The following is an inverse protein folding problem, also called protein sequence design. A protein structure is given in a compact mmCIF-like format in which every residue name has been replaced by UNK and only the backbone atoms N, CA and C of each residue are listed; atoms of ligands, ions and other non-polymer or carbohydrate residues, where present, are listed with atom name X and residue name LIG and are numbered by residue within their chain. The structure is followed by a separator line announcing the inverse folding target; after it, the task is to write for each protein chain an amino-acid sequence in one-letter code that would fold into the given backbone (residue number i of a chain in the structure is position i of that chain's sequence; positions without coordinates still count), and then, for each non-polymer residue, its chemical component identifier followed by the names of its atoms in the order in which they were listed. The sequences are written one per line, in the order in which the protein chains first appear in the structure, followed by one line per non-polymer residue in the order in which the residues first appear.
data_IF_621080898901
#
_entry.id   IF_621080898901
#
_cell.length_a   1.000
_cell.length_b   1.000
_cell.length_c   1.000
_cell.angle_alpha   90.00
_cell.angle_beta   90.00
_cell.angle_gamma   90.00
#
_symmetry.space_group_name_H-M   'P 1'
#
loop_
_entity.id
_entity.type
_entity.pdbx_description
1 polymer ?
#
# COMPACT_ATOMS: atom_id res chain seq x y z
N UNK A 1 -4.18 39.51 19.80
CA UNK A 1 -3.86 40.69 19.79
C UNK A 1 -4.63 41.22 18.39
N UNK A 2 -6.07 41.73 18.78
CA UNK A 2 -7.16 42.39 17.70
C UNK A 2 -5.69 43.67 16.98
N UNK A 3 -6.19 43.19 15.70
CA UNK A 3 -5.59 44.41 14.68
C UNK A 3 -6.79 45.08 14.71
N UNK A 4 -6.53 46.60 14.34
CA UNK A 4 -7.21 47.75 14.97
C UNK A 4 -7.39 48.39 12.93
N UNK A 5 -9.02 47.97 12.83
CA UNK A 5 -9.16 48.79 11.48
C UNK A 5 -9.90 50.19 12.47
N UNK A 6 -9.79 51.19 11.86
CA UNK A 6 -10.23 52.70 12.68
C UNK A 6 -11.49 52.81 12.01
N UNK A 7 -12.15 53.24 12.08
CA UNK A 7 -13.82 54.09 12.04
C UNK A 7 -13.05 55.35 11.48
N UNK A 8 -13.67 55.34 10.07
CA UNK A 8 -13.62 56.61 9.58
C UNK A 8 -15.20 56.90 9.04
N UNK A 9 -15.82 57.56 10.53
CA UNK A 9 -16.84 58.51 9.89
C UNK A 9 -16.32 59.16 9.47
N UNK A 10 -17.10 59.69 8.54
CA UNK A 10 -17.35 61.32 7.32
C UNK A 10 -19.04 61.54 7.03
N UNK A 11 -19.53 61.78 7.82
CA UNK A 11 -20.82 62.55 8.16
C UNK A 11 -20.63 63.69 7.25
N UNK A 12 -20.84 64.00 5.74
CA UNK A 12 -21.22 65.07 5.47
C UNK A 12 -22.56 65.94 5.67
N UNK A 13 -23.01 65.91 6.52
CA UNK A 13 -24.40 67.36 7.32
C UNK A 13 -24.49 67.91 6.19
N UNK A 14 -25.53 67.72 4.85
CA UNK A 14 -26.24 68.70 3.97
C UNK A 14 -26.76 69.83 5.02
N UNK A 15 -26.57 71.04 5.22
CA UNK A 15 -27.40 71.84 5.71
C UNK A 15 -28.71 72.11 4.98
N UNK A 16 -29.41 71.54 5.35
CA UNK A 16 -30.99 72.32 4.84
C UNK A 16 -31.53 73.44 5.36
N UNK A 17 -31.35 74.38 4.98
CA UNK A 17 -32.20 75.65 5.82
C UNK A 17 -33.61 75.53 5.16
N UNK A 18 -34.47 74.86 6.20
CA UNK A 18 -35.47 74.90 6.33
C UNK A 18 -36.23 75.92 7.16
N UNK A 19 -36.69 76.88 6.07
CA UNK A 19 -37.19 78.13 6.74
C UNK A 19 -38.35 77.69 7.21
N UNK A 20 -38.65 78.25 8.51
CA UNK A 20 -40.12 77.83 9.54
C UNK A 20 -40.64 78.83 9.73
N UNK A 21 -41.77 78.96 9.07
CA UNK A 21 -42.78 80.16 9.67
C UNK A 21 -43.04 80.29 11.06
N UNK A 22 -42.39 81.83 11.37
CA UNK A 22 -42.88 82.73 12.59
C UNK A 22 -43.49 83.47 12.00
N UNK A 23 -45.04 83.89 12.26
CA UNK A 23 -45.84 84.46 12.12
C UNK A 23 -45.73 85.48 13.01
N UNK A 24 -45.01 86.62 12.89
CA UNK A 24 -45.01 87.35 13.76
C UNK A 24 -46.25 89.00 13.12
N UNK A 25 -46.87 89.24 13.47
CA UNK A 25 -47.85 90.72 12.84
C UNK A 25 -46.89 91.65 12.66
N UNK A 26 -46.82 91.95 11.42
CA UNK A 26 -46.23 92.90 10.66
C UNK A 26 -47.62 93.46 10.29
N UNK A 27 -48.34 94.62 11.11
CA UNK A 27 -49.37 95.18 10.43
C UNK A 27 -48.71 96.63 10.54
N UNK A 28 -48.42 97.31 9.44
CA UNK A 28 -48.20 98.88 9.42
C UNK A 28 -46.93 98.87 8.26
N UNK A 29 -47.40 98.27 7.17
CA UNK A 29 -45.90 98.97 6.16
C UNK A 29 -46.60 98.50 4.56
N UNK A 30 -48.06 98.66 4.34
CA UNK A 30 -48.75 99.36 3.31
C UNK A 30 -48.69 101.07 3.23
N UNK A 31 -47.94 101.06 2.67
CA UNK A 31 -47.81 102.86 2.78
C UNK A 31 -46.66 103.27 2.10
N UNK A 32 -45.82 103.95 1.26
CA UNK A 32 -44.68 104.53 0.65
C UNK A 32 -44.07 103.08 -0.10
N UNK A 33 -44.20 101.94 -0.54
CA UNK A 33 -43.54 101.65 -1.71
C UNK A 33 -43.75 101.52 -3.43
N UNK A 34 -45.43 102.61 -2.83
CA UNK A 34 -45.61 102.69 -4.44
C UNK A 34 -45.88 104.09 -4.93
N UNK A 35 -45.34 104.95 -4.09
CA UNK A 35 -45.35 106.51 -4.40
C UNK A 35 -43.87 106.84 -4.57
N UNK A 36 -42.66 105.52 -5.12
CA UNK A 36 -41.63 106.37 -5.83
C UNK A 36 -41.75 105.16 -6.85
N UNK A 37 -42.65 105.41 -8.23
CA UNK A 37 -42.87 105.51 -9.40
C UNK A 37 -41.38 106.23 -9.81
N UNK A 38 -40.36 105.30 -9.94
CA UNK A 38 -39.31 106.08 -10.30
C UNK A 38 -39.85 106.92 -12.34
N UNK A 39 -40.35 107.88 -11.99
CA UNK A 39 -40.92 108.73 -12.98
C UNK A 39 -39.47 109.01 -13.80
N UNK A 40 -39.51 108.53 -14.93
CA UNK A 40 -37.89 108.10 -16.21
C UNK A 40 -37.94 109.42 -16.23
N UNK A 41 -37.06 110.69 -16.10
CA UNK A 41 -37.06 111.57 -16.71
C UNK A 41 -35.89 111.31 -17.92
N UNK A 42 -36.82 110.29 -18.51
CA UNK A 42 -35.71 109.70 -19.94
C UNK A 42 -36.97 110.03 -20.84
N UNK A 43 -36.28 111.39 -21.74
CA UNK A 43 -36.88 111.74 -22.85
C UNK A 43 -37.56 110.47 -24.05
N UNK A 44 -38.76 110.57 -24.03
CA UNK A 44 -39.20 109.19 -25.11
C UNK A 44 -38.43 109.21 -26.15
N UNK A 45 -37.79 110.42 -27.07
CA UNK A 45 -36.76 109.63 -28.15
C UNK A 45 -35.88 108.77 -27.87
N UNK A 46 -35.00 109.26 -26.75
CA UNK A 46 -34.15 108.54 -25.99
C UNK A 46 -33.52 107.03 -25.92
N UNK A 47 -35.41 107.38 -24.88
CA UNK A 47 -35.35 106.09 -24.38
C UNK A 47 -36.11 104.96 -25.66
N UNK A 48 -36.33 105.24 -26.72
CA UNK A 48 -36.32 104.45 -28.13
C UNK A 48 -35.12 104.27 -28.71
N UNK A 49 -34.14 105.37 -28.79
CA UNK A 49 -32.70 104.54 -29.65
C UNK A 49 -31.65 104.09 -28.66
N UNK A 50 -32.31 104.22 -27.44
CA UNK A 50 -31.48 102.67 -26.11
C UNK A 50 -32.18 101.74 -26.40
N UNK A 51 -33.66 101.35 -26.51
CA UNK A 51 -34.40 100.44 -26.98
C UNK A 51 -33.85 99.50 -28.43
N UNK A 52 -33.48 100.43 -29.82
CA UNK A 52 -33.03 100.26 -30.82
C UNK A 52 -31.83 99.61 -30.27
N UNK A 53 -30.49 100.39 -29.77
CA UNK A 53 -28.88 99.83 -29.18
C UNK A 53 -29.47 98.69 -28.81
N UNK A 54 -30.08 97.87 -27.47
CA UNK A 54 -30.17 97.13 -26.96
C UNK A 54 -30.81 95.58 -27.06
N UNK A 55 -31.89 96.15 -28.34
CA UNK A 55 -32.87 95.07 -28.66
C UNK A 55 -32.14 94.25 -29.45
N UNK A 56 -30.75 94.63 -30.13
CA UNK A 56 -30.33 93.63 -31.12
C UNK A 56 -29.08 92.74 -29.69
N UNK A 57 -28.48 93.30 -28.84
CA UNK A 57 -28.22 92.53 -27.27
C UNK A 57 -28.76 91.51 -26.57
N UNK A 58 -30.37 92.07 -26.75
CA UNK A 58 -31.28 91.46 -26.18
C UNK A 58 -31.19 90.15 -26.40
N UNK A 59 -31.26 89.82 -27.89
CA UNK A 59 -31.47 89.02 -28.99
C UNK A 59 -30.73 87.95 -28.53
N UNK A 60 -31.26 87.03 -27.50
CA UNK A 60 -30.32 85.88 -27.15
C UNK A 60 -30.23 84.78 -28.26
N UNK A 61 -29.48 84.85 -28.94
CA UNK A 61 -28.93 83.87 -30.20
C UNK A 61 -29.02 82.57 -29.88
N UNK A 62 -30.24 81.82 -29.19
CA UNK A 62 -30.13 80.59 -29.31
C UNK A 62 -29.76 79.36 -30.21
N UNK A 63 -28.18 79.70 -30.25
CA UNK A 63 -27.70 78.50 -31.26
C UNK A 63 -27.74 77.48 -30.55
N UNK A 64 -28.52 76.58 -30.78
CA UNK A 64 -28.37 75.07 -30.48
C UNK A 64 -27.23 74.18 -30.17
N UNK A 65 -26.94 74.28 -29.16
CA UNK A 65 -25.28 73.45 -29.00
C UNK A 65 -25.47 72.59 -28.29
N UNK A 66 -25.22 71.54 -29.17
CA UNK A 66 -25.52 70.09 -28.08
C UNK A 66 -25.05 70.12 -26.53
N UNK A 67 -23.95 70.64 -26.55
CA UNK A 67 -23.57 71.26 -25.03
C UNK A 67 -23.98 72.02 -24.37
N UNK A 68 -25.23 72.55 -24.36
CA UNK A 68 -26.10 73.24 -23.59
C UNK A 68 -27.04 72.54 -22.32
N UNK A 69 -27.18 72.75 -21.60
CA UNK A 69 -26.96 72.11 -20.22
C UNK A 69 -28.68 71.63 -20.35
N UNK A 70 -29.81 72.58 -21.30
CA UNK A 70 -30.60 72.10 -21.56
C UNK A 70 -31.30 71.47 -22.58
N UNK A 71 -30.48 71.15 -23.51
CA UNK A 71 -30.36 69.57 -24.33
C UNK A 71 -29.68 68.59 -23.47
N UNK A 72 -29.03 68.22 -22.85
CA UNK A 72 -28.54 67.51 -22.00
C UNK A 72 -29.62 67.50 -20.73
N UNK A 73 -30.28 68.32 -20.51
CA UNK A 73 -31.35 68.04 -19.35
C UNK A 73 -32.24 67.26 -19.91
N UNK A 74 -32.81 67.40 -21.03
CA UNK A 74 -33.88 67.02 -21.76
C UNK A 74 -33.63 65.46 -22.44
N UNK A 75 -31.94 65.11 -23.18
CA UNK A 75 -31.51 64.30 -22.71
C UNK A 75 -31.83 62.88 -21.94
N UNK A 76 -30.98 63.79 -20.56
CA UNK A 76 -31.01 62.98 -19.56
C UNK A 76 -32.60 62.55 -19.14
N UNK A 77 -33.92 62.73 -18.86
CA UNK A 77 -34.90 62.44 -18.92
C UNK A 77 -35.47 61.81 -19.89
N UNK A 78 -35.10 61.68 -21.04
CA UNK A 78 -35.21 60.59 -22.29
C UNK A 78 -34.78 59.50 -21.97
N UNK A 79 -33.44 59.64 -21.43
CA UNK A 79 -32.68 58.01 -21.26
C UNK A 79 -33.29 57.86 -19.75
N UNK A 80 -33.82 58.23 -18.58
CA UNK A 80 -34.22 57.87 -17.88
C UNK A 80 -35.76 57.28 -17.64
N UNK A 81 -36.34 58.01 -18.69
CA UNK A 81 -37.80 57.31 -19.22
C UNK A 81 -37.53 55.94 -20.04
N UNK A 82 -36.05 55.68 -20.69
CA UNK A 82 -35.98 54.18 -21.21
C UNK A 82 -35.45 53.65 -20.58
N UNK A 83 -34.49 53.59 -19.88
CA UNK A 83 -34.38 53.12 -18.19
C UNK A 83 -35.21 52.40 -17.52
N UNK A 84 -35.88 52.94 -17.26
CA UNK A 84 -37.91 53.16 -16.66
C UNK A 84 -38.53 51.81 -17.23
N UNK A 85 -38.64 51.98 -18.84
CA UNK A 85 -39.33 51.46 -19.58
C UNK A 85 -38.35 49.77 -19.34
N UNK A 86 -37.11 49.72 -19.54
CA UNK A 86 -36.25 48.37 -19.91
C UNK A 86 -35.99 47.66 -18.56
N UNK A 87 -35.84 48.66 -17.35
CA UNK A 87 -35.88 48.32 -15.88
C UNK A 87 -36.64 46.44 -15.80
N UNK A 88 -38.10 46.82 -15.42
CA UNK A 88 -38.97 46.01 -15.30
C UNK A 88 -38.50 44.63 -16.19
N UNK A 89 -38.50 44.79 -17.25
CA UNK A 89 -38.28 43.99 -18.30
C UNK A 89 -36.95 42.92 -17.86
N UNK A 90 -36.08 43.78 -17.77
CA UNK A 90 -35.00 42.97 -17.23
C UNK A 90 -34.65 42.63 -16.31
N UNK A 91 -35.12 43.01 -14.99
CA UNK A 91 -35.53 42.45 -13.53
C UNK A 91 -36.85 41.03 -13.84
N UNK A 92 -37.54 40.80 -14.77
CA UNK A 92 -38.59 40.02 -15.02
C UNK A 92 -37.48 38.69 -15.53
N UNK A 93 -36.85 39.15 -16.57
CA UNK A 93 -35.86 38.29 -17.26
C UNK A 93 -35.08 37.37 -16.24
N UNK A 94 -33.95 38.22 -15.18
CA UNK A 94 -33.27 37.75 -14.67
C UNK A 94 -33.85 37.03 -13.35
N UNK A 95 -35.10 37.49 -12.55
CA UNK A 95 -35.57 36.71 -11.72
C UNK A 95 -36.31 35.18 -12.40
N UNK A 96 -36.67 35.27 -14.09
CA UNK A 96 -37.05 33.80 -14.46
C UNK A 96 -35.83 33.34 -14.65
N UNK A 97 -34.46 33.82 -15.20
CA UNK A 97 -33.19 33.11 -15.07
C UNK A 97 -32.96 32.39 -13.84
N UNK A 98 -32.96 33.52 -12.50
CA UNK A 98 -33.02 32.38 -10.97
C UNK A 98 -34.00 31.63 -10.55
N UNK A 99 -35.07 31.68 -11.12
CA UNK A 99 -35.98 30.79 -10.69
C UNK A 99 -35.69 29.39 -11.41
N UNK A 100 -35.10 29.24 -12.77
CA UNK A 100 -34.61 28.19 -13.73
C UNK A 100 -33.40 28.24 -12.96
N UNK A 101 -32.50 28.41 -12.60
CA UNK A 101 -31.35 28.14 -11.72
C UNK A 101 -31.64 27.20 -10.93
N UNK A 102 -32.67 27.86 -9.58
CA UNK A 102 -33.13 27.19 -8.77
C UNK A 102 -33.82 25.68 -8.75
N UNK A 103 -34.26 25.99 -9.84
CA UNK A 103 -35.21 24.62 -10.58
C UNK A 103 -34.12 23.36 -10.97
N UNK A 104 -33.13 23.52 -11.70
CA UNK A 104 -32.17 22.83 -12.74
C UNK A 104 -31.31 22.51 -11.29
N UNK A 105 -30.66 23.55 -10.34
CA UNK A 105 -30.02 22.79 -8.92
C UNK A 105 -30.81 22.01 -7.73
N UNK A 106 -32.11 22.43 -7.86
CA UNK A 106 -32.87 21.32 -7.05
C UNK A 106 -33.21 20.16 -7.75
N UNK A 107 -33.21 20.24 -9.19
CA UNK A 107 -33.23 18.75 -10.07
C UNK A 107 -31.53 17.31 -9.88
N UNK A 108 -30.41 18.35 -10.22
CA UNK A 108 -29.09 18.09 -10.00
C UNK A 108 -29.04 17.78 -8.42
N UNK A 109 -29.28 18.31 -7.13
CA UNK A 109 -29.25 18.08 -6.06
C UNK A 109 -30.01 16.61 -5.68
N UNK A 110 -31.18 16.72 -5.99
CA UNK A 110 -32.06 15.36 -6.23
C UNK A 110 -31.49 14.03 -7.02
N UNK A 111 -31.44 14.06 -8.20
CA UNK A 111 -30.23 13.25 -8.44
C UNK A 111 -28.87 12.61 -8.29
N UNK A 112 -28.32 13.56 -7.67
CA UNK A 112 -27.34 13.67 -6.58
C UNK A 112 -27.36 12.20 -5.66
N UNK A 113 -28.79 12.97 -5.04
CA UNK A 113 -29.09 12.19 -3.77
C UNK A 113 -29.32 11.17 -4.59
N UNK A 114 -30.37 10.86 -5.14
CA UNK A 114 -30.86 9.55 -5.92
C UNK A 114 -29.37 8.43 -6.26
N UNK A 115 -28.47 9.25 -6.70
CA UNK A 115 -26.99 8.49 -7.11
C UNK A 115 -26.49 7.83 -5.98
N UNK A 116 -26.44 8.61 -4.90
CA UNK A 116 -25.33 8.23 -3.49
C UNK A 116 -26.18 6.89 -3.00
N UNK A 117 -27.95 7.11 -2.98
CA UNK A 117 -28.45 6.26 -2.45
C UNK A 117 -28.31 5.03 -2.94
N UNK A 118 -28.31 4.84 -4.52
CA UNK A 118 -28.31 3.37 -5.37
C UNK A 118 -26.90 3.42 -5.21
N UNK A 119 -25.52 3.94 -5.03
CA UNK A 119 -24.19 3.70 -4.74
C UNK A 119 -24.12 3.17 -3.63
N UNK A 120 -24.61 3.47 -2.35
CA UNK A 120 -24.66 3.51 -1.12
C UNK A 120 -24.56 1.66 -0.91
N UNK A 121 -25.71 0.81 -1.27
CA UNK A 121 -25.90 -0.65 -0.80
C UNK A 121 -24.82 -1.09 -2.17
N UNK A 122 -24.46 -0.57 -3.03
CA UNK A 122 -23.23 -1.11 -3.83
C UNK A 122 -22.03 -1.06 -3.32
N UNK A 123 -21.82 0.13 -2.62
CA UNK A 123 -20.40 0.13 -1.92
C UNK A 123 -20.36 -0.75 -0.54
N UNK A 124 -21.43 -1.05 0.00
CA UNK A 124 -21.77 -1.80 0.91
C UNK A 124 -21.69 -3.15 0.92
N UNK A 125 -22.02 -3.83 -0.31
CA UNK A 125 -21.72 -5.20 -0.95
C UNK A 125 -20.73 -5.06 -0.71
N UNK A 126 -19.63 -3.90 -1.35
CA UNK A 126 -17.99 -4.22 -2.20
C UNK A 126 -17.44 -4.29 -0.90
N UNK A 127 -17.63 -3.62 0.27
CA UNK A 127 -17.29 -3.94 1.39
C UNK A 127 -16.88 -5.21 2.05
N UNK A 128 -18.08 -5.86 2.33
CA UNK A 128 -18.50 -7.23 2.64
C UNK A 128 -17.96 -8.17 1.93
N UNK A 129 -18.00 -7.81 0.49
CA UNK A 129 -17.76 -9.09 -0.08
C UNK A 129 -15.74 -9.40 0.12
N UNK A 130 -15.73 -7.74 0.05
CA UNK A 130 -13.52 -7.92 0.38
C UNK A 130 -13.45 -8.46 1.73
N UNK A 131 -14.06 -7.89 2.92
CA UNK A 131 -14.01 -8.60 3.89
C UNK A 131 -14.23 -10.04 4.15
N UNK A 132 -14.93 -10.47 3.35
CA UNK A 132 -15.04 -11.99 2.89
C UNK A 132 -14.18 -13.04 2.51
N UNK A 133 -13.55 -12.13 1.36
CA UNK A 133 -12.54 -12.34 0.46
C UNK A 133 -11.40 -12.19 1.77
N UNK A 134 -10.79 -11.36 2.19
CA UNK A 134 -9.93 -11.45 3.29
C UNK A 134 -10.29 -12.82 4.67
N UNK A 135 -10.93 -13.06 5.05
CA UNK A 135 -11.23 -13.80 5.86
C UNK A 135 -10.79 -14.91 5.18
N UNK A 136 -11.24 -15.20 3.63
CA UNK A 136 -11.18 -16.68 3.02
C UNK A 136 -9.75 -17.05 3.02
N UNK A 137 -8.95 -15.91 2.71
CA UNK A 137 -7.44 -15.81 2.14
C UNK A 137 -7.01 -16.19 3.44
N UNK A 138 -7.25 -15.46 4.89
CA UNK A 138 -6.30 -16.12 5.90
C UNK A 138 -6.94 -17.30 6.19
N UNK A 139 -8.09 -18.13 6.30
CA UNK A 139 -8.25 -19.19 6.32
C UNK A 139 -7.36 -20.39 5.59
N UNK A 140 -6.94 -19.98 4.16
CA UNK A 140 -6.81 -20.47 2.62
C UNK A 140 -4.87 -20.69 3.12
N UNK A 141 -4.26 -19.58 3.93
CA UNK A 141 -3.26 -19.43 4.52
C UNK A 141 -2.85 -20.54 5.59
N UNK A 142 -3.77 -20.34 6.87
CA UNK A 142 -3.65 -21.18 7.98
C UNK A 142 -4.12 -22.92 7.47
N UNK A 143 -4.71 -23.34 6.39
CA UNK A 143 -4.65 -24.28 6.08
C UNK A 143 -3.30 -25.14 5.26
N UNK A 144 -2.97 -23.72 4.59
CA UNK A 144 -1.54 -23.80 3.40
C UNK A 144 -0.16 -24.26 3.96
N UNK A 145 -0.59 -23.47 5.78
CA UNK A 145 0.46 -24.10 6.76
C UNK A 145 0.42 -25.05 7.52
N UNK A 146 -0.84 -25.65 7.69
CA UNK A 146 -1.22 -26.55 8.37
C UNK A 146 -0.97 -27.95 7.62
N UNK A 147 -0.99 -27.66 6.38
CA UNK A 147 -0.47 -28.62 5.33
C UNK A 147 0.84 -29.07 4.82
N UNK A 148 1.47 -27.79 4.93
CA UNK A 148 2.93 -27.37 4.79
C UNK A 148 3.69 -28.32 6.48
N UNK A 149 3.12 -28.11 7.28
CA UNK A 149 3.15 -28.33 8.52
C UNK A 149 3.30 -30.05 8.51
N UNK A 150 2.04 -30.87 8.15
CA UNK A 150 1.64 -32.30 7.78
C UNK A 150 2.85 -33.06 7.22
N UNK A 151 3.04 -32.23 5.63
CA UNK A 151 4.10 -32.90 4.47
C UNK A 151 5.43 -32.81 5.67
N UNK A 152 5.98 -31.88 6.10
CA UNK A 152 6.65 -32.35 6.92
C UNK A 152 7.07 -33.31 7.84
N UNK A 153 5.87 -33.27 8.76
CA UNK A 153 5.78 -34.43 9.80
C UNK A 153 5.88 -35.64 9.04
N UNK A 154 5.05 -36.22 7.82
CA UNK A 154 4.78 -37.54 7.05
C UNK A 154 6.27 -37.76 6.61
N UNK A 155 7.17 -36.31 5.83
CA UNK A 155 8.31 -36.61 5.47
C UNK A 155 9.24 -37.16 6.81
N UNK A 156 9.20 -36.53 8.15
CA UNK A 156 9.64 -37.07 9.41
C UNK A 156 9.32 -38.59 9.27
N UNK A 157 8.19 -38.85 9.66
CA UNK A 157 8.06 -40.05 10.07
C UNK A 157 8.74 -41.41 8.84
N UNK A 158 8.15 -41.14 7.71
CA UNK A 158 8.89 -41.83 6.62
C UNK A 158 10.47 -42.04 6.94
N UNK A 159 11.16 -40.70 7.16
CA UNK A 159 13.01 -41.43 7.27
C UNK A 159 12.86 -41.87 8.59
N UNK A 160 12.08 -41.93 9.73
CA UNK A 160 12.08 -42.84 10.74
C UNK A 160 11.87 -44.31 10.31
N UNK A 161 10.47 -44.21 9.50
CA UNK A 161 10.29 -46.13 9.12
C UNK A 161 11.76 -46.89 8.30
N UNK A 162 12.16 -45.37 7.37
CA UNK A 162 13.07 -46.29 6.81
C UNK A 162 14.54 -46.23 7.62
N UNK A 163 14.64 -45.69 8.53
CA UNK A 163 15.88 -45.77 9.37
C UNK A 163 15.50 -47.41 10.10
N UNK A 164 14.20 -47.49 11.28
CA UNK A 164 13.97 -48.83 11.80
C UNK A 164 13.54 -50.05 10.71
N UNK A 165 13.46 -49.96 9.59
CA UNK A 165 13.84 -50.89 8.14
C UNK A 165 15.32 -51.08 7.82
N UNK A 166 16.56 -49.82 8.08
CA UNK A 166 17.46 -49.86 7.90
C UNK A 166 18.09 -51.10 8.68
N UNK A 167 17.90 -50.74 10.43
CA UNK A 167 18.12 -51.18 11.45
C UNK A 167 17.61 -52.88 11.41
N UNK A 168 16.43 -52.79 10.96
CA UNK A 168 16.00 -54.51 11.18
C UNK A 168 16.56 -54.96 9.68
N UNK A 169 16.94 -54.49 9.15
CA UNK A 169 17.81 -55.94 7.81
C UNK A 169 19.33 -55.72 8.55
N UNK A 170 20.01 -54.84 8.84
CA UNK A 170 20.97 -55.02 10.10
C UNK A 170 21.16 -55.89 10.94
N UNK A 171 19.61 -55.96 11.70
CA UNK A 171 20.15 -56.89 12.89
C UNK A 171 19.55 -58.20 12.00
N UNK A 172 18.95 -58.42 11.46
CA UNK A 172 18.05 -59.58 10.43
C UNK A 172 19.54 -60.07 9.61
N UNK A 173 20.89 -58.83 9.17
CA UNK A 173 21.85 -59.79 8.00
C UNK A 173 22.81 -60.28 9.31
N UNK A 174 22.92 -59.68 11.08
CA UNK A 174 23.58 -60.52 11.98
C UNK A 174 22.80 -61.64 12.55
N UNK A 175 21.41 -61.69 12.64
CA UNK A 175 21.04 -62.89 12.88
C UNK A 175 20.97 -63.86 12.30
N UNK A 176 20.91 -63.94 11.02
CA UNK A 176 21.26 -65.12 10.08
C UNK A 176 23.02 -65.11 9.90
N UNK A 177 23.99 -64.01 10.13
CA UNK A 177 25.16 -64.42 10.16
C UNK A 177 25.48 -65.84 10.90
N UNK A 178 25.77 -66.84 9.98
CA UNK A 178 25.84 -67.78 10.59
C UNK A 178 27.88 -68.36 10.44
N UNK A 179 28.28 -67.40 10.15
CA UNK A 179 29.52 -67.43 10.21
C UNK A 179 30.65 -67.69 11.25
N UNK A 180 30.08 -66.53 12.25
CA UNK A 180 30.52 -67.08 13.84
C UNK A 180 30.13 -68.31 14.24
N UNK A 181 29.05 -68.97 14.06
CA UNK A 181 28.65 -70.31 14.33
C UNK A 181 29.67 -71.20 13.08
N UNK A 182 29.80 -71.19 12.20
CA UNK A 182 31.00 -71.73 11.48
C UNK A 182 32.27 -71.66 11.91
N UNK A 183 32.82 -70.59 12.36
CA UNK A 183 34.04 -70.71 13.39
C UNK A 183 34.21 -71.42 14.07
N UNK A 184 33.09 -71.23 14.87
CA UNK A 184 33.22 -72.05 16.05
C UNK A 184 32.97 -73.39 15.98
N UNK A 185 32.18 -74.11 15.13
CA UNK A 185 32.67 -75.30 14.59
C UNK A 185 33.65 -76.16 14.13
N UNK A 186 34.61 -74.96 13.24
CA UNK A 186 35.42 -75.59 12.66
C UNK A 186 36.60 -75.60 13.35
N UNK A 187 37.12 -74.36 14.47
CA UNK A 187 37.87 -74.87 15.34
C UNK A 187 37.76 -75.87 16.43
N UNK A 188 36.20 -76.47 16.95
CA UNK A 188 35.76 -77.42 17.88
C UNK A 188 35.83 -78.56 16.96
N UNK A 189 36.34 -78.57 15.45
CA UNK A 189 37.09 -79.73 14.43
C UNK A 189 38.03 -79.99 14.93
N UNK A 190 38.71 -78.72 14.51
CA UNK A 190 40.30 -78.90 14.43
C UNK A 190 40.84 -79.22 16.00
N UNK A 191 40.54 -78.75 17.03
CA UNK A 191 41.01 -79.36 18.03
C UNK A 191 40.59 -80.55 18.85
N UNK A 192 39.53 -80.98 17.98
CA UNK A 192 39.33 -82.40 18.00
C UNK A 192 40.52 -83.27 17.53
N UNK A 193 40.77 -82.53 15.95
CA UNK A 193 41.92 -83.71 15.18
C UNK A 193 43.12 -83.60 15.97
N UNK A 194 43.71 -82.45 16.87
CA UNK A 194 44.67 -81.98 17.42
C UNK A 194 44.88 -82.82 18.38
N UNK A 195 43.74 -83.11 19.36
CA UNK A 195 43.41 -84.18 20.34
C UNK A 195 44.04 -85.37 19.98
N UNK A 196 43.48 -86.26 18.84
CA UNK A 196 43.61 -87.44 18.44
C UNK A 196 44.94 -87.44 17.76
N UNK A 197 45.74 -86.78 17.10
CA UNK A 197 46.93 -86.93 16.98
C UNK A 197 48.09 -86.72 18.14
N UNK A 198 47.89 -85.86 19.26
CA UNK A 198 48.13 -85.98 20.58
C UNK A 198 48.37 -87.49 21.17
N UNK A 199 47.14 -87.95 21.29
CA UNK A 199 46.86 -89.50 21.51
C UNK A 199 47.45 -90.37 20.91
N UNK A 200 47.91 -90.19 19.84
CA UNK A 200 48.47 -90.82 18.60
C UNK A 200 49.98 -90.92 18.79
N UNK A 201 50.72 -89.66 18.91
CA UNK A 201 51.98 -89.52 19.23
C UNK A 201 52.31 -89.21 21.03
N UNK A 202 51.49 -89.56 21.84
CA UNK A 202 51.61 -90.19 23.53
C UNK A 202 52.02 -91.60 22.83
N UNK A 203 50.67 -92.37 22.37
CA UNK A 203 50.84 -93.46 22.26
C UNK A 203 52.13 -93.94 21.42
N UNK A 204 52.76 -93.43 20.29
CA UNK A 204 53.49 -94.12 20.30
C UNK A 204 55.14 -93.72 21.09
N UNK A 205 55.07 -92.63 21.69
CA UNK A 205 56.23 -91.76 22.31
C UNK A 205 56.58 -93.27 23.64
N UNK A 206 54.85 -94.13 24.00
CA UNK A 206 54.92 -94.25 24.94
C UNK A 206 55.45 -95.83 24.67
N UNK A 207 55.04 -96.16 23.66
CA UNK A 207 55.40 -97.58 22.72
C UNK A 207 56.96 -97.54 22.72
N UNK A 208 57.71 -96.32 22.33
CA UNK A 208 58.91 -96.24 22.16
C UNK A 208 59.92 -96.06 23.47
N UNK A 209 59.19 -95.24 24.35
CA UNK A 209 59.70 -95.95 25.88
C UNK A 209 59.38 -96.49 26.27
N UNK A 210 58.56 -97.76 26.12
CA UNK A 210 58.23 -99.34 26.39
C UNK A 210 59.64 -100.25 25.79
N UNK A 211 59.68 -99.60 24.66
CA UNK A 211 60.72 -100.45 23.50
C UNK A 211 61.95 -100.00 24.31
N UNK A 212 62.26 -99.13 23.80
CA UNK A 212 63.91 -98.78 24.59
C UNK A 212 64.07 -99.29 26.20
N UNK A 213 62.77 -99.53 26.87
CA UNK A 213 63.15 -100.06 28.46
C UNK A 213 63.27 -101.86 28.14
N UNK A 214 62.36 -101.90 27.03
CA UNK A 214 62.55 -103.63 26.55
C UNK A 214 63.71 -103.63 25.90
N UNK A 215 64.49 -103.30 25.44
CA UNK A 215 65.67 -103.60 24.57
C UNK A 215 66.99 -102.98 25.45
N UNK A 216 66.38 -101.71 26.40
CA UNK A 216 67.87 -101.61 27.31
C UNK A 216 67.58 -102.86 28.51
N UNK A 217 66.69 -104.01 28.65
CA UNK A 217 66.55 -105.26 29.28
C UNK A 217 67.20 -106.56 28.38
N UNK A 218 67.32 -106.53 26.98
CA UNK A 218 67.84 -107.52 26.23
C UNK A 218 68.88 -107.21 25.72
N UNK A 219 69.92 -106.53 26.13
CA UNK A 219 71.23 -106.70 25.24
C UNK A 219 72.51 -106.83 26.38
N UNK A 220 73.18 -108.29 26.82
CA UNK A 220 73.84 -107.75 27.41
C UNK A 220 75.43 -107.45 26.91
N UNK A 221 76.18 -106.68 28.07
CA UNK A 221 77.46 -105.52 27.41
C UNK A 221 78.09 -107.29 27.06
N UNK A 222 78.94 -106.80 25.90
CA UNK A 222 80.42 -107.03 25.45
C UNK A 222 80.65 -106.94 24.31
N UNK A 223 81.42 -106.27 23.53
CA UNK A 223 82.51 -106.60 22.52
C UNK A 223 82.55 -105.67 21.17
N UNK A 224 83.86 -105.32 20.96
CA UNK A 224 84.52 -104.18 20.17
C UNK A 224 84.51 -104.08 18.64
N UNK A 225 85.17 -102.77 18.60
CA UNK A 225 85.67 -102.43 17.13
C UNK A 225 85.36 -102.67 15.60
N UNK A 226 85.14 -101.52 15.11
CA UNK A 226 85.95 -101.41 13.55
C UNK A 226 84.87 -101.25 12.29
N UNK A 227 84.83 -99.93 11.77
CA UNK A 227 85.33 -99.67 10.30
C UNK A 227 84.01 -99.50 9.13
N UNK A 228 84.11 -98.45 8.84
CA UNK A 228 83.84 -98.08 7.64
C UNK A 228 83.17 -98.39 5.96
N UNK A 229 82.97 -97.83 5.24
CA UNK A 229 82.59 -97.91 3.97
C UNK A 229 81.40 -97.05 4.07
N UNK A 230 81.18 -95.83 3.50
CA UNK A 230 81.31 -95.65 1.98
C UNK A 230 80.35 -95.58 1.15
N UNK A 231 79.39 -94.32 1.06
CA UNK A 231 78.71 -94.11 -0.47
C UNK A 231 78.04 -95.06 -1.28
N UNK A 232 76.67 -95.02 -1.74
CA UNK A 232 76.29 -95.27 -3.40
C UNK A 232 74.72 -94.59 -2.49
N UNK A 233 74.57 -93.33 -3.14
CA UNK A 233 74.08 -93.17 -4.61
C UNK A 233 72.57 -93.55 -4.93
N UNK A 234 72.49 -92.88 -6.03
CA UNK A 234 71.29 -93.13 -6.70
C UNK A 234 69.91 -92.86 -6.28
N UNK A 235 68.65 -91.84 -6.94
CA UNK A 235 68.50 -91.42 -8.08
C UNK A 235 67.22 -90.32 -8.25
N UNK A 236 67.16 -89.33 -8.65
CA UNK A 236 65.96 -89.12 -9.24
C UNK A 236 64.73 -89.39 -9.59
N UNK A 237 63.40 -88.79 -9.83
CA UNK A 237 62.93 -88.11 -10.73
C UNK A 237 61.19 -87.85 -9.82
N UNK A 238 60.66 -86.89 -10.16
CA UNK A 238 60.49 -85.37 -11.07
C UNK A 238 58.88 -85.57 -11.02
N UNK A 239 57.97 -84.71 -11.31
CA UNK A 239 56.65 -84.58 -11.78
C UNK A 239 55.83 -83.98 -10.60
N UNK A 240 55.19 -82.76 -10.30
CA UNK A 240 53.82 -82.30 -10.97
C UNK A 240 53.03 -82.13 -10.26
N UNK A 241 53.00 -80.44 -9.79
CA UNK A 241 51.95 -79.67 -10.24
C UNK A 241 51.63 -78.39 -9.76
N UNK A 242 52.10 -77.28 -10.10
CA UNK A 242 51.52 -75.81 -10.08
C UNK A 242 50.03 -75.94 -10.50
N UNK A 243 49.46 -75.33 -9.78
CA UNK A 243 47.97 -74.57 -10.40
C UNK A 243 48.00 -73.11 -9.64
N UNK A 244 48.20 -72.17 -10.30
CA UNK A 244 47.46 -70.99 -10.25
C UNK A 244 45.94 -70.65 -11.11
#
# INVERSE_FOLDING_TARGET
MADEVGDAENEEEEYYHGGGDEAGPSAGRQGKLTDNILEAQVEPEAWRVELERVAPQLKMQVLSDPKEWRNRLVNTKSHQAKLQALAPETAATLERLAEDLARTLQAIQNAEQKVNTQCADAVARYAERKDELRARMEEYNKNADTINALTSDLQSVSEDLAKVKAQMDTRGASMTDTKPLLKVKTALTQLRTETKQLEIRIGVLTSTLTSKKLKEASIPRNSEVSKRGADCEAFLDDDDMEQL
#
